data_IF_851301240764
#
_entry.id   IF_851301240764
#
_cell.length_a   1.000
_cell.length_b   1.000
_cell.length_c   1.000
_cell.angle_alpha   90.00
_cell.angle_beta   90.00
_cell.angle_gamma   90.00
#
_symmetry.space_group_name_H-M   'P 1'
#
loop_
_entity.id
_entity.type
_entity.pdbx_description
1 polymer ?
#
# COMPACT_ATOMS: atom_id res chain seq x y z
N UNK A 1 16.73 0.52 20.62
CA UNK A 1 16.03 0.39 21.33
C UNK A 1 14.53 0.26 20.48
N UNK A 2 14.06 -0.89 20.08
CA UNK A 2 12.47 -0.79 19.18
C UNK A 2 11.89 -1.99 20.57
N UNK A 3 10.68 -1.76 21.07
CA UNK A 3 9.94 -1.94 22.22
C UNK A 3 8.74 -3.10 21.63
N UNK A 4 8.85 -3.21 20.28
CA UNK A 4 7.89 -3.89 19.50
C UNK A 4 8.73 -4.82 17.95
N UNK A 5 8.08 -5.59 18.25
CA UNK A 5 8.23 -6.75 16.91
C UNK A 5 7.50 -6.26 15.61
N UNK A 6 8.23 -5.10 14.46
CA UNK A 6 7.65 -4.78 14.05
C UNK A 6 7.10 -5.93 12.70
N UNK A 7 5.85 -6.20 12.88
CA UNK A 7 5.77 -6.89 11.60
C UNK A 7 5.39 -6.34 10.30
N UNK A 8 6.20 -6.26 9.01
CA UNK A 8 6.60 -5.81 8.05
C UNK A 8 5.86 -6.69 6.86
N UNK A 9 5.61 -6.04 5.86
CA UNK A 9 5.06 -7.07 4.72
C UNK A 9 6.21 -7.78 4.01
N UNK A 10 6.00 -8.90 3.21
CA UNK A 10 7.30 -8.84 2.09
C UNK A 10 7.56 -8.57 1.47
N UNK A 11 6.26 -7.61 0.36
CA UNK A 11 6.73 -7.66 -0.77
C UNK A 11 5.82 -5.92 -0.68
N UNK A 12 5.78 -5.21 -1.57
CA UNK A 12 5.19 -4.03 -2.14
C UNK A 12 5.04 -3.87 -3.57
N UNK A 13 3.85 -2.93 -3.66
CA UNK A 13 3.72 -2.77 -5.37
C UNK A 13 4.10 -1.44 -5.56
N UNK A 14 4.78 -1.22 -6.96
CA UNK A 14 5.48 0.07 -6.76
C UNK A 14 5.91 0.46 -8.21
N UNK A 15 5.11 1.42 -8.79
CA UNK A 15 5.47 1.55 -10.39
C UNK A 15 4.93 0.58 -11.39
N UNK A 16 3.97 -0.40 -11.10
CA UNK A 16 3.47 -1.68 -11.75
C UNK A 16 4.24 -2.32 -11.35
N UNK A 17 5.25 -2.78 -10.87
CA UNK A 17 5.65 -4.05 -10.49
C UNK A 17 5.61 -4.14 -8.57
N UNK A 18 5.64 -5.46 -8.28
CA UNK A 18 5.56 -6.45 -7.28
C UNK A 18 7.01 -6.32 -6.82
N UNK A 19 7.49 -5.87 -5.36
CA UNK A 19 9.02 -6.35 -5.06
C UNK A 19 9.06 -6.40 -3.71
N UNK A 20 10.04 -7.27 -3.64
CA UNK A 20 10.14 -7.57 -2.16
C UNK A 20 10.40 -6.17 -0.81
N UNK A 21 9.67 -6.03 0.21
CA UNK A 21 9.82 -4.77 0.99
C UNK A 21 11.28 -4.02 0.88
N UNK A 22 12.16 -4.67 1.29
CA UNK A 22 13.46 -4.44 1.54
C UNK A 22 14.88 -4.00 0.66
N UNK A 23 13.75 -4.42 -0.82
CA UNK A 23 14.25 -3.99 -2.03
C UNK A 23 13.14 -2.14 -2.22
N UNK A 24 12.44 -2.40 -2.19
CA UNK A 24 11.98 -0.48 -2.67
C UNK A 24 12.41 0.62 -1.82
N UNK A 25 13.83 1.05 -2.53
CA UNK A 25 15.06 1.98 -1.55
C UNK A 25 14.45 2.87 -2.44
N UNK A 26 14.43 4.02 -2.19
CA UNK A 26 14.13 5.71 -2.66
C UNK A 26 15.71 6.20 -2.64
N UNK A 27 16.16 7.04 -3.40
CA UNK A 27 17.10 7.97 -3.73
C UNK A 27 16.88 9.15 -2.37
N UNK A 28 18.01 10.02 -1.70
CA UNK A 28 17.05 10.49 -0.91
C UNK A 28 17.20 11.85 -1.24
N UNK A 29 17.48 12.65 -2.48
CA UNK A 29 16.88 13.39 -3.36
C UNK A 29 15.61 13.62 -3.81
N UNK A 30 14.72 12.18 -3.98
CA UNK A 30 13.34 11.78 -4.50
C UNK A 30 12.15 12.83 -4.10
N UNK A 31 12.22 13.32 -5.07
CA UNK A 31 10.79 14.56 -5.08
C UNK A 31 9.14 13.76 -5.51
N UNK A 32 8.77 13.12 -4.58
CA UNK A 32 7.79 12.25 -4.22
C UNK A 32 6.99 11.46 -3.39
N UNK A 33 7.93 11.29 -2.87
CA UNK A 33 7.71 10.30 -1.62
C UNK A 33 7.42 10.53 -0.27
N UNK A 34 8.07 12.05 -0.10
CA UNK A 34 7.95 12.94 1.12
C UNK A 34 7.24 14.43 0.63
N UNK A 35 6.12 14.72 -0.65
CA UNK A 35 6.01 15.54 -1.10
C UNK A 35 4.64 15.85 -0.68
N UNK A 36 4.58 17.19 -0.55
CA UNK A 36 3.07 17.60 0.35
C UNK A 36 1.75 17.29 -0.96
N UNK A 37 2.26 16.80 -2.00
CA UNK A 37 1.17 16.99 -3.42
C UNK A 37 0.92 15.56 -3.51
N UNK A 38 1.35 14.08 -2.71
CA UNK A 38 0.55 13.22 -2.98
C UNK A 38 -0.97 12.67 -2.44
N UNK A 39 -1.29 12.02 -3.15
CA UNK A 39 -3.09 11.42 -3.21
C UNK A 39 -2.79 10.35 -2.72
N UNK A 40 -3.62 9.45 -1.77
CA UNK A 40 -3.53 8.28 -1.51
C UNK A 40 -4.94 8.17 -1.14
N UNK A 41 -5.20 6.46 -0.89
CA UNK A 41 -6.29 5.64 -0.47
C UNK A 41 -6.21 4.74 0.74
N UNK A 42 -6.99 4.58 1.48
CA UNK A 42 -6.92 3.16 2.13
C UNK A 42 -8.30 2.61 2.16
N UNK A 43 -7.61 1.41 1.95
CA UNK A 43 -8.18 0.18 1.37
C UNK A 43 -7.87 -1.22 2.57
N UNK A 44 -9.31 -1.13 2.77
CA UNK A 44 -9.53 -2.66 3.70
C UNK A 44 -9.49 -4.26 3.05
N UNK A 45 -9.05 -5.15 3.23
CA UNK A 45 -9.73 -6.15 3.17
C UNK A 45 -10.03 -7.00 4.01
N UNK A 46 -10.61 -7.85 4.16
CA UNK A 46 -11.30 -8.94 5.39
C UNK A 46 -10.88 -9.74 4.68
N UNK A 47 -10.37 -10.94 6.00
CA UNK A 47 -10.31 -12.44 5.84
C UNK A 47 -11.60 -13.13 6.39
N UNK A 48 -11.85 -13.55 5.83
CA UNK A 48 -13.41 -14.94 5.62
C UNK A 48 -12.79 -16.50 5.68
N UNK A 49 -12.65 -16.89 7.24
CA UNK A 49 -11.85 -18.30 7.38
C UNK A 49 -12.89 -19.55 6.97
N UNK A 50 -14.37 -19.05 6.73
CA UNK A 50 -15.08 -20.18 6.92
C UNK A 50 -14.68 -20.50 5.16
N UNK A 51 -14.80 -19.20 4.41
CA UNK A 51 -14.43 -19.45 3.09
C UNK A 51 -13.12 -19.47 2.27
N UNK A 52 -12.09 -19.31 3.62
CA UNK A 52 -10.68 -19.45 3.20
C UNK A 52 -9.91 -18.44 2.14
N UNK A 53 -11.16 -17.16 2.00
CA UNK A 53 -11.31 -16.19 1.06
C UNK A 53 -11.15 -14.78 1.41
N UNK A 54 -10.01 -13.80 0.81
CA UNK A 54 -9.79 -12.31 1.59
C UNK A 54 -10.55 -11.81 0.47
N UNK A 55 -11.17 -10.71 1.16
CA UNK A 55 -12.13 -10.05 0.18
C UNK A 55 -11.57 -8.69 -0.06
N UNK A 56 -11.64 -7.47 -0.66
CA UNK A 56 -11.48 -6.20 -1.12
C UNK A 56 -12.34 -5.31 -1.24
N UNK A 57 -12.58 -4.78 0.10
CA UNK A 57 -14.10 -4.14 0.28
C UNK A 57 -13.98 -2.78 -0.35
N UNK A 58 -15.13 -2.47 -1.36
CA UNK A 58 -15.35 -1.24 -2.54
C UNK A 58 -13.94 -1.18 -3.14
N UNK A 59 -13.66 -1.84 -3.46
CA UNK A 59 -11.85 -1.31 -4.62
C UNK A 59 -12.59 -0.57 -5.84
N UNK A 60 -13.47 -1.09 -6.64
CA UNK A 60 -13.94 -0.07 -7.97
C UNK A 60 -13.72 1.47 -7.34
N UNK A 61 -14.92 1.76 -6.07
CA UNK A 61 -15.00 2.86 -5.61
C UNK A 61 -14.01 3.80 -5.23
N UNK A 62 -12.92 2.69 -3.94
CA UNK A 62 -11.55 3.41 -4.31
C UNK A 62 -10.34 4.08 -5.53
N UNK A 63 -11.00 2.82 -6.65
CA UNK A 63 -9.82 3.01 -7.28
C UNK A 63 -10.93 4.25 -8.30
N UNK A 64 -11.92 4.71 -8.54
CA UNK A 64 -12.56 5.45 -9.19
C UNK A 64 -11.97 6.64 -8.25
N UNK A 65 -12.34 7.21 -6.98
CA UNK A 65 -11.97 8.39 -5.97
C UNK A 65 -10.39 8.56 -5.86
N UNK A 66 -9.43 7.87 -6.25
CA UNK A 66 -8.53 7.97 -6.24
C UNK A 66 -8.05 8.60 -7.64
N UNK A 67 -8.26 8.42 -8.93
CA UNK A 67 -8.46 9.11 -9.86
C UNK A 67 -8.62 10.76 -10.07
N UNK A 68 -9.86 10.32 -9.17
CA UNK A 68 -10.75 11.89 -9.14
C UNK A 68 -9.92 12.96 -8.10
N UNK A 69 -8.77 12.22 -7.54
CA UNK A 69 -7.82 13.05 -6.18
C UNK A 69 -6.81 13.71 -6.81
N UNK A 70 -6.38 13.31 -8.25
CA UNK A 70 -5.08 14.06 -9.16
C UNK A 70 -5.58 14.99 -9.95
#
# INVERSE_FOLDING_TARGET
>A
MAIYTEEIADYIWRNGNIIPWKEAMVHVNSVGHASVAGVFEGIKAYWNEKHEQLYVFRLPEHMQRFVQSI
#
